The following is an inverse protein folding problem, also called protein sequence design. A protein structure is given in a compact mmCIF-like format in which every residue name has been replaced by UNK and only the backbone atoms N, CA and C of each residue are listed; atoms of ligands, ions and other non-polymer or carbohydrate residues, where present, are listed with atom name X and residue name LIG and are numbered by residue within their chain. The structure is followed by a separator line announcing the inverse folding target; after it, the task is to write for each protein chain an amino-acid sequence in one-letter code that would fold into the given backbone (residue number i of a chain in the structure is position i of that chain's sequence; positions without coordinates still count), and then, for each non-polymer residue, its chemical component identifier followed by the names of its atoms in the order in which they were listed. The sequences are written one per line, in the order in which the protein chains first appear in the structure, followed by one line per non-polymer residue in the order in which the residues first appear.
data_IF_429363368724
#
_entry.id   IF_429363368724
#
_cell.length_a   1.000
_cell.length_b   1.000
_cell.length_c   1.000
_cell.angle_alpha   90.00
_cell.angle_beta   90.00
_cell.angle_gamma   90.00
#
_symmetry.space_group_name_H-M   'P 1'
#
loop_
_entity.id
_entity.type
_entity.pdbx_description
1 polymer ?
#
# COMPACT_ATOMS: atom_id res chain seq x y z
N UNK A 1 -15.44 4.93 5.46
CA UNK A 1 -15.10 5.02 4.15
C UNK A 1 -13.60 5.71 3.85
N UNK A 2 -12.58 5.10 3.31
CA UNK A 2 -11.59 5.70 3.20
C UNK A 2 -10.99 6.07 1.44
N UNK A 3 -10.74 7.32 1.05
CA UNK A 3 -11.17 7.24 -0.52
C UNK A 3 -9.14 7.61 -0.68
N UNK A 4 -9.27 7.41 -2.34
CA UNK A 4 -8.05 7.14 -2.93
C UNK A 4 -6.51 6.73 -1.93
N UNK A 5 -6.68 5.87 -1.33
CA UNK A 5 -5.85 4.95 -1.19
C UNK A 5 -4.79 4.63 -1.57
N UNK A 6 -3.29 4.70 -1.49
CA UNK A 6 -2.13 4.64 -2.40
C UNK A 6 -2.09 2.78 -2.27
N UNK A 7 -2.20 2.23 -3.26
CA UNK A 7 -1.95 0.66 -3.50
C UNK A 7 -0.67 0.25 -4.37
N UNK A 8 -0.33 -0.54 -3.15
CA UNK A 8 1.23 -1.14 -4.06
C UNK A 8 0.77 -2.65 -4.52
N UNK A 9 1.15 -2.67 -5.53
CA UNK A 9 0.84 -3.67 -6.36
C UNK A 9 2.19 -4.92 -6.24
N UNK A 10 1.87 -5.94 -5.11
CA UNK A 10 3.64 -6.33 -5.74
C UNK A 10 3.54 -8.13 -4.71
N UNK A 11 2.79 -8.12 -3.73
CA UNK A 11 2.71 -9.20 -2.83
C UNK A 11 1.37 -9.33 -1.90
N UNK A 12 1.51 -10.49 -1.28
CA UNK A 12 0.89 -11.10 -0.15
C UNK A 12 1.13 -10.23 1.10
N UNK A 13 0.43 -9.34 2.20
CA UNK A 13 0.76 -8.97 3.30
C UNK A 13 -0.39 -9.16 4.07
N UNK A 14 -0.01 -9.74 5.69
CA UNK A 14 -0.57 -10.10 6.08
C UNK A 14 -0.95 -8.59 7.70
N UNK A 15 -1.93 -8.97 7.99
CA UNK A 15 -1.95 -8.19 9.49
C UNK A 15 -0.58 -8.69 10.46
N UNK A 16 0.02 -7.84 11.22
CA UNK A 16 0.82 -7.94 12.27
C UNK A 16 2.23 -8.81 11.63
N UNK A 17 2.73 -8.89 10.25
CA UNK A 17 3.23 -9.38 9.70
C UNK A 17 4.37 -8.44 9.40
N UNK A 18 5.73 -8.17 9.55
CA UNK A 18 6.81 -7.06 9.18
C UNK A 18 6.71 -7.59 7.31
N UNK A 19 6.76 -6.39 6.59
CA UNK A 19 6.86 -6.74 4.78
C UNK A 19 7.77 -5.43 4.96
N UNK A 20 9.44 -5.88 4.64
CA UNK A 20 10.47 -5.20 4.44
C UNK A 20 10.12 -5.04 2.45
N UNK A 21 10.50 -3.83 2.14
CA UNK A 21 10.08 -3.29 0.64
C UNK A 21 11.58 -2.47 -0.15
N UNK A 22 11.95 -2.65 -0.91
CA UNK A 22 12.65 -2.64 -1.74
C UNK A 22 12.12 -1.50 -3.07
N UNK A 23 11.59 -0.36 -3.09
CA UNK A 23 11.41 0.36 -3.91
C UNK A 23 11.99 1.18 -4.84
N UNK A 24 12.28 0.71 -5.84
CA UNK A 24 13.23 1.29 -6.88
C UNK A 24 12.47 1.94 -8.04
N UNK A 25 11.14 1.53 -8.40
CA UNK A 25 9.87 2.04 -9.75
C UNK A 25 9.75 3.61 -9.01
N UNK A 26 10.09 4.77 -10.35
CA UNK A 26 9.48 6.23 -10.28
C UNK A 26 8.26 6.37 -9.65
N UNK A 27 7.41 5.52 -10.19
CA UNK A 27 5.67 5.98 -9.27
C UNK A 27 5.62 5.35 -8.14
N UNK A 28 6.38 4.19 -7.27
CA UNK A 28 6.42 4.09 -5.99
C UNK A 28 7.07 4.80 -5.42
N UNK A 29 8.02 4.90 -5.66
CA UNK A 29 9.25 6.38 -4.89
C UNK A 29 8.13 7.19 -4.76
N UNK A 30 8.05 8.31 -5.57
CA UNK A 30 6.99 9.13 -5.45
C UNK A 30 5.56 9.05 -4.38
N UNK A 31 5.11 7.63 -4.71
CA UNK A 31 4.25 7.63 -3.85
C UNK A 31 4.56 7.57 -1.89
N UNK A 32 5.65 7.01 -1.77
CA UNK A 32 6.11 6.49 -0.77
C UNK A 32 6.64 7.40 -0.29
N UNK A 33 7.40 8.66 -0.79
CA UNK A 33 7.56 10.05 -0.47
C UNK A 33 6.13 10.98 0.54
N UNK A 34 5.14 10.54 -0.74
CA UNK A 34 4.05 11.18 0.12
C UNK A 34 3.65 10.68 0.81
N UNK A 35 3.55 9.51 0.98
CA UNK A 35 2.80 8.90 2.85
C UNK A 35 3.38 9.39 3.49
N UNK A 36 5.29 9.39 3.82
CA UNK A 36 5.90 10.22 4.75
C UNK A 36 5.12 11.84 5.13
N UNK A 37 5.29 12.55 3.69
CA UNK A 37 4.89 13.74 3.79
C UNK A 37 3.70 13.89 4.02
N UNK A 38 2.23 13.80 3.86
CA UNK A 38 0.85 13.63 4.50
C UNK A 38 0.94 13.36 5.67
N UNK A 39 1.67 12.17 6.36
CA UNK A 39 1.82 12.07 7.63
C UNK A 39 0.75 10.52 7.80
N UNK A 40 0.32 10.31 6.87
CA UNK A 40 -0.78 8.81 6.95
C UNK A 40 0.76 7.77 7.86
N UNK A 41 1.77 8.04 6.68
CA UNK A 41 2.30 6.73 6.63
C UNK A 41 2.16 5.23 6.42
N UNK A 42 0.95 5.55 5.50
CA UNK A 42 0.43 4.01 5.37
C UNK A 42 -0.23 3.69 3.76
N UNK A 43 0.03 2.54 3.22
CA UNK A 43 -0.59 2.36 2.50
C UNK A 43 -1.07 0.90 1.75
N UNK A 44 -1.84 0.86 1.20
CA UNK A 44 -2.63 -0.78 0.26
C UNK A 44 -1.72 -1.13 0.18
N UNK A 45 -1.63 -2.80 0.16
CA UNK A 45 -1.00 -3.87 -0.38
C UNK A 45 -1.69 -5.00 -1.11
N UNK A 46 -1.84 -5.19 -2.42
CA UNK A 46 -2.66 -5.97 -2.85
C UNK A 46 -1.85 -7.02 -3.97
N UNK A 47 -2.11 -8.08 -4.37
CA UNK A 47 -1.57 -8.74 -5.45
C UNK A 47 -2.00 -8.28 -7.00
N UNK A 48 -1.31 -8.87 -7.77
CA UNK A 48 -1.78 -8.12 -9.33
C UNK A 48 -2.62 -9.00 -9.77
N UNK A 49 -3.10 -8.82 -10.16
CA UNK A 49 -4.60 -9.36 -11.22
C UNK A 49 -4.54 -8.74 -13.00
N UNK A 50 -4.70 -9.80 -13.43
CA UNK A 50 -4.74 -9.63 -14.74
C UNK A 50 -5.62 -8.59 -15.49
N UNK A 51 -6.71 -8.54 -15.10
CA UNK A 51 -7.87 -7.94 -15.88
C UNK A 51 -8.03 -7.20 -14.99
N UNK A 52 -7.78 -6.59 -13.98
CA UNK A 52 -8.52 -6.01 -13.03
C UNK A 52 -6.99 -4.84 -12.61
N UNK A 53 -5.67 -5.23 -13.09
CA UNK A 53 -4.85 -4.66 -12.14
C UNK A 53 -4.43 -4.82 -10.77
N UNK A 54 -5.54 -4.70 -10.07
CA UNK A 54 -5.26 -5.58 -8.62
C UNK A 54 -5.96 -5.85 -7.92
N UNK A 55 -5.77 -7.19 -6.75
CA UNK A 55 -7.15 -8.24 -6.55
C UNK A 55 -8.07 -7.05 -5.06
N UNK A 56 -9.15 -7.20 -5.03
CA UNK A 56 -10.07 -7.00 -4.74
C UNK A 56 -9.81 -6.94 -3.35
N UNK A 57 -9.27 -7.46 -2.82
CA UNK A 57 -8.90 -7.67 -1.51
C UNK A 57 -7.22 -7.37 -0.97
N UNK A 58 -6.85 -7.13 -0.02
CA UNK A 58 -5.88 -6.12 0.22
C UNK A 58 -5.57 -6.04 2.38
N UNK A 59 -4.13 -5.20 2.13
CA UNK A 59 -4.12 -5.21 3.81
C UNK A 59 -3.14 -3.97 4.04
N UNK A 60 -4.08 -2.87 4.43
CA UNK A 60 -2.97 -1.86 4.97
C UNK A 60 -1.27 -2.20 5.48
N UNK A 61 -0.33 -1.75 4.90
CA UNK A 61 0.86 -1.79 5.90
C UNK A 61 0.86 -0.37 6.43
N UNK A 62 1.96 -0.40 7.31
CA UNK A 62 2.20 1.00 8.26
C UNK A 62 3.78 1.06 7.91
N UNK A 63 3.92 2.53 7.64
CA UNK A 63 5.29 2.39 7.55
C UNK A 63 5.99 3.02 8.65
N UNK A 64 7.06 1.94 9.04
CA UNK A 64 7.86 1.95 10.16
C UNK A 64 9.48 3.03 10.01
N UNK A 65 9.65 3.00 9.08
CA UNK A 65 10.93 3.55 8.79
C UNK A 65 11.28 3.49 7.20
N UNK A 66 12.19 4.10 6.37
CA UNK A 66 12.43 4.93 5.36
C UNK A 66 14.16 5.17 5.02
N UNK A 67 14.79 4.37 4.90
CA UNK A 67 15.60 4.11 4.18
C UNK A 67 15.81 4.95 2.38
N UNK A 68 16.50 6.22 2.15
CA UNK A 68 16.54 6.71 1.34
C UNK A 68 17.59 6.07 0.41
N UNK A 69 18.08 5.88 -0.88
CA UNK A 69 19.64 6.09 -1.74
C UNK A 69 19.71 7.41 -1.93
N UNK A 70 20.86 8.02 -2.55
CA UNK A 70 20.89 9.01 -3.62
C UNK A 70 20.72 8.72 -4.85
N UNK A 71 20.49 7.66 -5.41
CA UNK A 71 19.69 7.44 -6.80
C UNK A 71 18.38 7.20 -6.70
N UNK A 72 17.69 7.47 -5.67
CA UNK A 72 16.07 8.00 -4.72
C UNK A 72 15.51 6.56 -4.49
N UNK A 73 16.32 5.53 -4.71
CA UNK A 73 15.15 4.14 -4.38
C UNK A 73 15.60 3.62 -3.04
N UNK A 74 14.55 3.51 -2.45
CA UNK A 74 14.47 3.43 -1.06
C UNK A 74 14.20 1.96 -0.07
N UNK A 75 14.51 1.39 0.86
CA UNK A 75 14.47 0.43 1.72
C UNK A 75 13.36 0.57 2.65
N UNK A 76 12.01 0.49 2.70
CA UNK A 76 10.76 1.08 3.18
C UNK A 76 10.27 -0.51 4.48
N UNK A 77 10.71 -0.19 5.43
CA UNK A 77 10.17 -1.50 6.66
C UNK A 77 8.79 -0.77 6.57
N UNK A 78 8.01 -2.06 6.79
CA UNK A 78 6.62 -1.82 6.88
C UNK A 78 6.04 -2.93 8.18
N UNK A 79 5.08 -2.71 8.48
CA UNK A 79 4.00 -4.10 8.95
C UNK A 79 2.46 -3.91 8.87
N UNK A 80 2.15 -5.25 8.62
CA UNK A 80 0.49 -5.07 8.01
C UNK A 80 -0.02 -4.73 9.29
N UNK A 81 -1.28 -3.91 8.75
CA UNK A 81 -1.90 -3.20 10.32
C UNK A 81 -3.94 -4.02 10.06
N UNK A 82 -4.48 -4.17 8.90
CA UNK A 82 -5.93 -3.97 8.87
C UNK A 82 -6.19 -5.19 7.40
N UNK A 83 -6.96 -5.56 7.39
CA UNK A 83 -7.81 -5.86 6.15
C UNK A 83 -8.39 -4.91 5.36
N UNK A 84 -8.70 -5.04 3.83
CA UNK A 84 -9.29 -4.25 3.08
C UNK A 84 -10.25 -4.66 2.03
N UNK A 85 -11.59 -4.45 1.92
CA UNK A 85 -11.93 -4.68 0.44
C UNK A 85 -11.62 -3.18 -0.25
N UNK A 86 -11.76 -3.39 -1.83
CA UNK A 86 -11.59 -2.32 -2.55
C UNK A 86 -13.03 -2.24 -3.25
N UNK A 87 -13.64 -1.14 -3.28
CA UNK A 87 -14.60 -0.15 -4.15
C UNK A 87 -14.46 0.04 -4.85
N UNK A 88 -13.99 0.46 -5.42
CA UNK A 88 -13.66 1.17 -6.70
C UNK A 88 -12.21 1.69 -7.08
N UNK A 89 -11.11 1.04 -8.04
CA UNK A 89 -9.95 1.34 -8.47
C UNK A 89 -9.24 2.85 -9.05
N UNK A 90 -8.39 3.61 -9.13
CA UNK A 90 -7.99 4.75 -9.24
C UNK A 90 -6.57 4.78 -9.98
N UNK A 91 -6.21 5.99 -10.40
CA UNK A 91 -4.95 6.40 -10.43
C UNK A 91 -4.40 7.38 -10.27
N UNK A 92 -3.05 7.94 -9.72
CA UNK A 92 -2.69 9.10 -9.27
C UNK A 92 -1.54 9.52 -9.44
N UNK A 93 -1.06 10.02 -10.46
CA UNK A 93 0.40 10.46 -10.75
C UNK A 93 1.57 9.06 -11.05
N UNK A 94 0.54 8.13 -11.96
CA UNK A 94 0.98 6.79 -12.40
C UNK A 94 1.14 5.28 -11.32
N UNK A 95 0.53 5.82 -10.19
CA UNK A 95 0.47 4.61 -8.98
C UNK A 95 -0.83 4.65 -9.01
N UNK A 96 -1.36 3.57 -8.67
CA UNK A 96 -3.05 2.32 -8.17
C UNK A 96 -3.23 3.58 -7.25
N UNK A 97 -4.41 3.75 -7.15
CA UNK A 97 -5.20 3.73 -5.94
C UNK A 97 -6.68 3.75 -5.28
N UNK A 98 -6.96 3.56 -4.44
CA UNK A 98 -8.65 2.58 -4.44
C UNK A 98 -9.28 3.43 -3.38
N UNK A 99 -10.57 3.47 -3.05
CA UNK A 99 -11.61 3.83 -2.42
C UNK A 99 -12.22 2.43 -1.73
N UNK A 100 -12.01 1.97 -0.34
CA UNK A 100 -11.70 0.99 0.41
C UNK A 100 -12.63 1.08 1.91
N UNK A 101 -13.20 -0.59 1.94
CA UNK A 101 -13.91 -0.84 3.23
C UNK A 101 -12.68 -1.34 3.77
N UNK A 102 -12.89 -1.42 5.30
CA UNK A 102 -11.91 -1.89 6.36
C UNK A 102 -12.70 -3.32 6.08
N UNK A 103 -12.23 -4.40 6.59
CA UNK A 103 -12.75 -5.83 7.05
C UNK A 103 -12.53 -5.80 8.56
N UNK A 104 -13.36 -6.22 9.26
CA UNK A 104 -14.05 -6.65 10.68
C UNK A 104 -14.63 -8.00 11.03
N UNK A 105 -13.11 -8.20 11.76
CA UNK A 105 -13.34 -9.84 12.19
C UNK A 105 -14.44 -9.95 13.37
N UNK A 106 -15.82 -11.23 12.64
CA UNK A 106 -16.72 -11.35 13.41
C UNK A 106 -15.94 -12.34 14.86
N UNK A 107 -16.71 -11.23 16.30
CA UNK A 107 -16.69 -11.95 17.59
C UNK A 107 -17.64 -13.33 17.31
N UNK A 108 -16.99 -14.37 17.63
CA UNK A 108 -17.51 -15.94 17.65
C UNK A 108 -17.23 -15.91 19.04
#
# INVERSE_FOLDING_TARGET
LNKDVPIFVCTMAFPTIPCPLHVFEPRYRLMIRRCMETGTKQFGMCLADELKGFADHGCILEIRDVKFFPDGRSVVDTVGVRRFRVLSHGQRDGYNTANIEYLEDKKV
#
